data_IF_347794042612
#
_entry.id   IF_347794042612
#
_cell.length_a   1.000
_cell.length_b   1.000
_cell.length_c   1.000
_cell.angle_alpha   90.00
_cell.angle_beta   90.00
_cell.angle_gamma   90.00
#
_symmetry.space_group_name_H-M   'P 1'
#
loop_
_entity.id
_entity.type
_entity.pdbx_description
1 polymer ?
#
# COMPACT_ATOMS: atom_id res chain seq x y z
N UNK A 1 -17.05 -20.51 6.19
CA UNK A 1 -17.51 -19.41 6.34
C UNK A 1 -16.52 -18.17 6.09
N UNK A 2 -16.57 -17.49 5.24
CA UNK A 2 -15.99 -16.26 4.60
C UNK A 2 -16.59 -15.50 5.38
N UNK A 3 -16.00 -15.33 6.61
CA UNK A 3 -16.28 -13.68 7.82
C UNK A 3 -15.67 -12.97 6.77
N UNK A 4 -16.67 -11.80 6.83
CA UNK A 4 -16.94 -10.29 6.07
C UNK A 4 -15.61 -9.47 7.01
N UNK A 5 -14.58 -9.17 5.79
CA UNK A 5 -13.87 -8.38 6.71
C UNK A 5 -14.22 -6.94 6.49
N UNK A 6 -14.13 -6.13 7.95
CA UNK A 6 -14.44 -5.00 7.57
C UNK A 6 -13.45 -3.97 7.96
N UNK A 7 -12.68 -3.46 7.08
CA UNK A 7 -11.43 -2.69 6.93
C UNK A 7 -11.97 -1.34 6.61
N UNK A 8 -10.87 -0.27 7.64
CA UNK A 8 -11.54 0.97 7.95
C UNK A 8 -10.08 2.01 7.56
N UNK A 9 -10.33 3.21 6.85
CA UNK A 9 -8.96 3.70 6.93
C UNK A 9 -9.37 5.02 6.24
N UNK A 10 -8.30 6.22 6.87
CA UNK A 10 -8.98 7.43 6.81
C UNK A 10 -7.07 8.15 5.97
N UNK A 11 -7.07 9.00 5.54
CA UNK A 11 -5.85 9.77 5.09
C UNK A 11 -5.68 10.97 5.89
N UNK A 12 -5.29 11.12 7.54
CA UNK A 12 -4.71 10.19 8.15
C UNK A 12 -5.33 9.87 9.48
N UNK A 13 -5.00 8.64 10.09
CA UNK A 13 -5.43 8.70 12.14
C UNK A 13 -3.97 10.07 12.18
N UNK A 14 -4.29 10.73 13.06
CA UNK A 14 -2.95 11.58 13.42
C UNK A 14 -2.26 11.14 14.46
N UNK A 15 -2.26 10.11 15.54
CA UNK A 15 -1.48 9.35 15.99
C UNK A 15 -1.94 8.59 16.69
N UNK A 16 -1.32 7.73 17.63
CA UNK A 16 -0.96 6.54 18.05
C UNK A 16 -2.89 6.65 19.46
N UNK A 17 -2.98 8.14 19.67
CA UNK A 17 -4.03 8.26 20.87
C UNK A 17 -5.10 8.13 19.84
N UNK A 18 -5.36 8.70 18.27
CA UNK A 18 -6.40 8.65 17.52
C UNK A 18 -6.68 7.29 16.91
N UNK A 19 -5.70 6.38 17.24
CA UNK A 19 -6.07 5.06 16.76
C UNK A 19 -6.74 4.09 18.21
N UNK A 20 -6.09 4.62 19.17
CA UNK A 20 -6.75 3.55 19.96
C UNK A 20 -8.17 4.48 20.49
N UNK A 21 -8.54 5.70 20.08
CA UNK A 21 -9.83 6.42 20.04
C UNK A 21 -10.88 5.48 19.49
N UNK A 22 -10.32 5.65 17.89
CA UNK A 22 -11.07 4.79 16.89
C UNK A 22 -11.36 3.35 17.00
N UNK A 23 -10.46 2.94 17.63
CA UNK A 23 -10.73 1.00 18.13
C UNK A 23 -11.64 1.24 19.21
N UNK A 24 -11.84 1.97 20.16
CA UNK A 24 -12.71 1.81 21.07
C UNK A 24 -13.88 1.99 20.65
N UNK A 25 -14.52 3.49 20.31
CA UNK A 25 -15.22 3.41 19.94
C UNK A 25 -16.12 2.83 18.84
N UNK A 26 -15.65 2.01 18.00
CA UNK A 26 -16.16 0.43 17.57
C UNK A 26 -17.00 -0.17 18.48
N UNK A 27 -16.36 -0.99 19.57
CA UNK A 27 -16.54 -1.83 20.57
C UNK A 27 -17.82 -0.69 21.55
N UNK A 28 -17.60 0.47 21.67
CA UNK A 28 -18.59 1.18 21.87
C UNK A 28 -20.17 1.33 21.56
N UNK A 29 -20.35 1.74 20.05
CA UNK A 29 -21.02 1.34 19.32
C UNK A 29 -21.63 0.52 18.57
N UNK A 30 -21.41 -0.81 19.06
CA UNK A 30 -21.42 -2.66 18.58
C UNK A 30 -21.14 -2.39 17.14
N UNK A 31 -20.16 -2.03 16.51
CA UNK A 31 -19.83 -2.04 14.90
C UNK A 31 -18.94 -2.64 15.20
N UNK A 32 -18.59 -3.98 14.18
CA UNK A 32 -17.47 -4.83 13.90
C UNK A 32 -17.13 -4.21 12.91
N UNK A 33 -15.72 -4.27 13.06
CA UNK A 33 -14.37 -4.48 12.36
C UNK A 33 -13.33 -5.52 12.73
N UNK A 34 -12.34 -5.49 11.34
CA UNK A 34 -10.97 -6.22 11.77
C UNK A 34 -9.71 -5.74 11.53
N UNK A 35 -9.87 -4.55 10.65
CA UNK A 35 -8.63 -4.27 10.35
C UNK A 35 -8.52 -2.35 10.21
N UNK A 36 -7.43 -1.76 11.04
CA UNK A 36 -7.35 -0.08 10.71
C UNK A 36 -6.24 0.43 10.52
N UNK A 37 -6.14 1.20 9.47
CA UNK A 37 -5.33 1.44 8.15
C UNK A 37 -4.20 3.10 8.59
N UNK A 38 -2.85 2.72 8.14
CA UNK A 38 -2.11 3.82 9.07
C UNK A 38 -1.65 4.27 7.06
N UNK A 39 -2.27 5.16 6.81
CA UNK A 39 -1.99 6.20 5.37
C UNK A 39 -0.49 6.82 5.89
N UNK A 40 0.45 7.21 5.27
CA UNK A 40 1.40 8.20 4.62
C UNK A 40 2.22 8.87 6.37
N UNK A 41 1.18 9.30 6.87
CA UNK A 41 1.81 10.03 8.07
C UNK A 41 2.00 9.07 8.81
N UNK A 42 2.01 8.10 9.17
CA UNK A 42 3.07 7.38 10.03
C UNK A 42 3.66 7.29 9.59
N UNK A 43 4.77 7.45 8.83
CA UNK A 43 5.80 7.31 8.12
C UNK A 43 6.95 9.13 9.14
N UNK A 44 8.30 8.35 9.47
CA UNK A 44 9.32 9.79 9.60
C UNK A 44 9.42 10.72 8.24
N UNK A 45 8.52 11.59 8.00
CA UNK A 45 8.57 12.02 6.32
C UNK A 45 8.60 11.75 5.32
N UNK A 46 7.45 10.75 5.27
CA UNK A 46 7.83 9.72 3.97
C UNK A 46 8.69 9.24 3.68
N UNK A 47 9.60 8.81 4.62
CA UNK A 47 10.58 7.54 4.81
C UNK A 47 9.90 6.22 5.26
N UNK A 48 9.29 5.22 3.61
CA UNK A 48 8.39 3.91 4.26
C UNK A 48 9.80 3.62 5.48
N UNK A 49 8.80 1.99 5.91
CA UNK A 49 9.60 1.19 6.72
C UNK A 49 10.38 1.88 7.98
N UNK A 50 9.73 3.35 8.40
CA UNK A 50 9.92 3.98 9.16
C UNK A 50 8.60 4.65 9.86
N UNK A 51 8.49 4.86 11.50
CA UNK A 51 7.35 5.60 12.46
C UNK A 51 8.00 6.59 12.74
N UNK A 52 6.82 8.10 12.49
CA UNK A 52 7.05 9.08 12.95
C UNK A 52 6.94 9.19 14.56
N UNK A 53 8.10 9.76 14.85
CA UNK A 53 8.60 9.19 16.31
C UNK A 53 7.63 10.68 17.57
N UNK A 54 6.64 11.07 17.18
CA UNK A 54 6.39 12.22 18.11
C UNK A 54 4.57 11.84 17.65
N UNK A 55 4.24 11.24 16.56
CA UNK A 55 2.91 10.59 16.36
C UNK A 55 2.62 8.81 16.90
N UNK A 56 3.73 8.08 16.64
CA UNK A 56 4.19 6.76 16.30
C UNK A 56 5.22 6.09 17.41
N UNK A 57 5.40 6.93 18.61
CA UNK A 57 6.68 6.35 19.44
C UNK A 57 5.98 5.19 19.63
N UNK A 58 5.43 4.52 20.39
CA UNK A 58 5.82 3.10 20.92
C UNK A 58 4.39 2.24 19.88
N UNK A 59 4.60 1.98 18.51
CA UNK A 59 4.10 1.22 17.03
C UNK A 59 3.84 -0.10 17.25
N UNK A 60 4.71 -1.09 18.00
CA UNK A 60 4.94 -2.24 18.66
C UNK A 60 3.89 -2.35 19.75
N UNK A 61 3.80 -1.75 20.77
CA UNK A 61 2.98 -1.69 21.84
C UNK A 61 1.05 -1.34 21.01
N UNK A 62 0.98 -0.36 20.38
CA UNK A 62 -0.33 0.08 19.30
C UNK A 62 -0.60 -1.03 18.39
N UNK A 63 -0.33 -1.69 17.89
CA UNK A 63 -0.15 -3.00 17.18
C UNK A 63 -0.90 -4.16 17.85
N UNK A 64 -0.11 -4.43 19.26
CA UNK A 64 -0.42 -5.36 19.79
C UNK A 64 -1.85 -5.03 20.82
N UNK A 65 -1.89 -3.49 21.32
CA UNK A 65 -3.50 -3.16 21.80
C UNK A 65 -4.70 -3.55 20.45
N UNK A 66 -4.64 -3.41 19.37
CA UNK A 66 -5.28 -3.43 18.25
C UNK A 66 -5.62 -5.65 18.12
N UNK A 67 -4.57 -5.58 18.20
CA UNK A 67 -4.11 -7.49 17.84
C UNK A 67 -4.91 -8.00 19.26
N UNK A 68 -4.63 -7.69 20.56
CA UNK A 68 -5.16 -8.57 21.83
C UNK A 68 -6.90 -8.09 21.59
N UNK A 69 -7.57 -7.58 20.62
CA UNK A 69 -9.19 -8.19 20.50
C UNK A 69 -9.55 -8.50 19.27
N UNK A 70 -8.43 -9.76 18.53
CA UNK A 70 -8.49 -10.16 17.85
C UNK A 70 -8.00 -9.07 15.84
N UNK A 71 -8.15 -8.08 16.13
CA UNK A 71 -7.73 -6.79 15.26
C UNK A 71 -6.68 -7.23 14.35
N UNK A 72 -6.71 -6.47 13.38
CA UNK A 72 -5.01 -6.72 12.75
C UNK A 72 -4.68 -4.65 12.30
N UNK A 73 -3.41 -4.59 12.10
CA UNK A 73 -3.30 -3.27 11.77
C UNK A 73 -2.69 -3.22 9.86
N UNK A 74 -2.80 -2.46 9.13
CA UNK A 74 -1.98 -2.15 7.49
C UNK A 74 -1.28 -0.73 7.69
N UNK A 75 -0.18 -0.80 7.05
CA UNK A 75 0.50 0.26 7.29
C UNK A 75 0.87 0.64 5.51
N UNK A 76 0.91 1.60 5.34
CA UNK A 76 1.50 1.99 3.76
C UNK A 76 2.91 1.93 3.14
N UNK A 77 2.95 1.23 2.20
CA UNK A 77 4.67 1.11 2.27
C UNK A 77 4.47 1.44 -0.08
N UNK A 78 4.93 2.42 -0.08
CA UNK A 78 5.33 3.07 -1.25
C UNK A 78 6.79 2.64 -2.07
N UNK A 79 7.13 2.37 -3.37
CA UNK A 79 8.15 1.72 -4.43
C UNK A 79 8.96 3.08 -4.27
N UNK A 80 8.70 4.48 -3.86
CA UNK A 80 9.48 5.74 -4.09
C UNK A 80 10.38 5.75 -2.77
N UNK A 81 11.47 6.12 -2.65
CA UNK A 81 12.56 6.12 -1.60
C UNK A 81 12.98 8.06 -1.93
N UNK A 82 12.65 8.25 -0.87
CA UNK A 82 13.50 9.65 -0.12
C UNK A 82 14.55 9.48 -0.59
N UNK A 83 14.87 10.45 -1.52
CA UNK A 83 17.07 10.71 -1.56
C UNK A 83 17.19 11.61 -0.65
N UNK A 84 17.27 10.88 0.54
CA UNK A 84 17.95 11.16 1.60
C UNK A 84 19.27 10.12 2.15
N UNK A 85 20.15 11.13 2.09
CA UNK A 85 21.94 10.23 2.89
C UNK A 85 21.05 9.72 4.27
N UNK A 86 20.22 10.17 5.46
CA UNK A 86 19.94 9.74 6.42
C UNK A 86 19.23 8.03 6.42
N UNK A 87 18.50 8.05 5.30
CA UNK A 87 17.60 7.00 5.13
C UNK A 87 18.39 5.76 4.93
N UNK A 88 18.29 4.65 5.53
CA UNK A 88 18.92 3.66 5.33
C UNK A 88 18.71 2.75 4.25
N UNK A 89 17.45 2.88 3.80
CA UNK A 89 16.76 2.04 2.99
C UNK A 89 17.30 2.47 1.86
N UNK A 90 16.58 3.63 1.26
CA UNK A 90 17.35 4.17 0.44
C UNK A 90 19.49 4.46 0.02
N UNK A 91 19.70 4.78 0.64
CA UNK A 91 21.50 4.43 0.64
C UNK A 91 21.78 3.51 0.25
N UNK A 92 21.05 2.26 1.20
CA UNK A 92 21.59 0.68 0.63
C UNK A 92 21.15 0.50 -0.89
N UNK A 93 19.92 1.02 -1.54
CA UNK A 93 19.23 1.02 -2.46
C UNK A 93 20.35 1.54 -3.56
N UNK A 94 20.47 2.55 -3.58
CA UNK A 94 21.84 3.57 -4.26
C UNK A 94 23.30 2.74 -4.51
N UNK A 95 23.64 2.53 -3.59
CA UNK A 95 24.76 1.93 -3.22
C UNK A 95 25.16 0.60 -3.65
N UNK A 96 23.90 -0.07 -3.66
CA UNK A 96 23.86 -1.89 -4.60
C UNK A 96 23.26 -1.49 -6.16
N UNK A 97 23.23 -0.30 -6.09
CA UNK A 97 22.69 0.21 -7.71
C UNK A 97 21.19 -0.20 -8.04
N UNK A 98 20.39 -0.63 -7.65
CA UNK A 98 18.89 -1.06 -7.32
C UNK A 98 18.07 -0.04 -7.99
N UNK A 99 18.18 1.09 -7.88
CA UNK A 99 17.43 1.72 -8.14
C UNK A 99 17.30 1.98 -10.31
N UNK A 100 16.10 2.63 -10.60
CA UNK A 100 15.84 2.27 -11.81
C UNK A 100 16.37 3.26 -12.89
N UNK A 101 17.21 3.70 -13.80
CA UNK A 101 17.95 4.20 -14.36
C UNK A 101 17.78 5.17 -15.10
N UNK A 102 17.94 6.21 -15.59
CA UNK A 102 17.54 7.53 -16.57
C UNK A 102 18.07 6.72 -18.10
N UNK A 103 18.42 7.18 -19.39
CA UNK A 103 18.21 6.90 -20.63
C UNK A 103 19.73 6.73 -20.49
N UNK A 104 20.46 7.69 -20.13
CA UNK A 104 21.36 8.41 -19.60
C UNK A 104 22.74 7.61 -18.90
N UNK A 105 21.98 6.79 -18.21
CA UNK A 105 22.64 6.25 -16.90
C UNK A 105 22.62 6.89 -15.88
N UNK A 106 23.09 6.61 -14.68
CA UNK A 106 22.57 6.85 -13.41
C UNK A 106 21.44 6.64 -12.97
N UNK A 107 21.01 7.09 -11.41
CA UNK A 107 19.63 6.93 -11.09
C UNK A 107 18.61 7.60 -11.16
N UNK A 108 17.58 7.48 -11.49
CA UNK A 108 16.16 8.24 -12.25
C UNK A 108 16.07 9.16 -10.81
N UNK A 109 15.53 9.92 -10.55
CA UNK A 109 15.68 11.16 -9.79
C UNK A 109 13.89 11.64 -10.49
N UNK A 110 12.83 11.73 -9.46
CA UNK A 110 11.70 12.30 -9.93
C UNK A 110 10.67 12.94 -8.20
N UNK A 111 10.16 13.64 -8.41
CA UNK A 111 8.92 13.83 -7.06
C UNK A 111 7.94 13.18 -6.75
N UNK A 112 7.74 12.24 -5.61
CA UNK A 112 6.78 12.36 -4.99
C UNK A 112 6.40 12.93 -3.71
N UNK A 113 5.51 11.98 -2.87
CA UNK A 113 5.25 12.19 -1.30
C UNK A 113 6.15 13.07 -0.86
N UNK A 114 7.31 12.25 -0.79
CA UNK A 114 8.77 12.85 -0.15
C UNK A 114 9.61 13.96 -0.69
N UNK A 115 9.29 14.53 -1.65
CA UNK A 115 10.08 15.51 -2.70
C UNK A 115 10.72 14.17 -3.31
N UNK A 116 12.11 14.60 -3.72
CA UNK A 116 12.95 14.01 -4.71
C UNK A 116 13.21 12.79 -3.88
N UNK A 117 13.17 12.16 -4.95
CA UNK A 117 12.73 10.25 -4.88
C UNK A 117 13.61 9.47 -5.95
N UNK A 118 14.10 8.22 -5.54
CA UNK A 118 14.62 7.40 -6.37
C UNK A 118 13.17 6.13 -6.00
N UNK A 119 13.60 5.07 -7.25
CA UNK A 119 12.59 4.00 -7.30
C UNK A 119 13.55 2.40 -7.39
N UNK A 120 13.06 1.93 -6.68
CA UNK A 120 13.52 0.33 -6.78
C UNK A 120 12.96 -0.08 -7.95
N UNK A 121 14.20 -0.96 -8.82
CA UNK A 121 13.62 -1.82 -10.13
C UNK A 121 13.24 -3.10 -9.46
N UNK A 122 11.51 -3.18 -9.39
CA UNK A 122 11.35 -4.31 -8.73
C UNK A 122 11.56 -5.30 -10.64
N UNK A 123 11.50 -4.99 -11.75
CA UNK A 123 11.82 -5.62 -12.59
C UNK A 123 12.74 -7.03 -12.12
N UNK A 124 14.09 -6.48 -11.47
CA UNK A 124 15.19 -7.22 -11.33
C UNK A 124 14.73 -8.73 -9.97
N UNK A 125 15.03 -10.01 -9.74
CA UNK A 125 14.57 -10.44 -8.74
C UNK A 125 15.25 -9.89 -7.57
N UNK A 126 16.85 -9.86 -7.44
CA UNK A 126 17.66 -9.62 -6.51
C UNK A 126 17.26 -8.35 -5.81
N UNK A 127 16.39 -7.10 -6.88
CA UNK A 127 15.65 -6.47 -5.91
C UNK A 127 14.51 -6.28 -5.24
N UNK A 128 13.45 -7.07 -5.52
CA UNK A 128 12.57 -7.98 -5.22
C UNK A 128 13.02 -8.85 -3.55
N UNK A 129 13.79 -9.42 -3.85
CA UNK A 129 14.04 -10.13 -2.61
C UNK A 129 15.17 -9.19 -1.50
N UNK A 130 15.88 -8.39 -1.78
CA UNK A 130 15.96 -7.22 -0.95
C UNK A 130 14.78 -6.53 -0.48
N UNK A 131 13.69 -6.00 -1.35
CA UNK A 131 12.82 -5.47 -1.15
C UNK A 131 11.92 -6.34 0.00
N UNK A 132 11.55 -7.63 -0.05
CA UNK A 132 11.22 -8.88 0.72
C UNK A 132 11.49 -8.73 2.36
N UNK A 133 13.44 -8.41 1.95
CA UNK A 133 14.17 -8.58 3.23
C UNK A 133 13.90 -7.33 4.22
N UNK A 134 13.18 -6.34 3.83
CA UNK A 134 13.08 -5.06 4.43
C UNK A 134 11.81 -5.41 5.53
N UNK A 135 10.91 -6.51 5.09
CA UNK A 135 9.73 -6.36 6.19
C UNK A 135 10.09 -7.54 7.08
N UNK A 136 11.45 -8.11 7.43
CA UNK A 136 12.39 -8.92 8.26
C UNK A 136 11.53 -7.96 9.64
N UNK A 137 11.41 -8.24 11.09
CA UNK A 137 10.96 -7.91 12.06
C UNK A 137 12.28 -6.68 12.39
N UNK A 138 13.12 -7.41 12.08
CA UNK A 138 14.32 -7.02 12.74
C UNK A 138 14.99 -5.80 11.63
N UNK A 139 14.25 -5.59 10.41
CA UNK A 139 14.40 -4.18 9.63
C UNK A 139 13.38 -3.31 9.69
N UNK A 140 12.56 -4.00 9.74
CA UNK A 140 11.08 -3.06 9.82
C UNK A 140 10.58 -3.02 11.58
N UNK A 141 11.63 -2.23 12.21
CA UNK A 141 11.49 -1.96 13.46
C UNK A 141 10.06 -1.43 13.89
N UNK A 142 9.12 -1.68 14.81
CA UNK A 142 8.22 -1.05 15.35
C UNK A 142 6.84 -1.89 14.78
N UNK A 143 6.98 -3.10 13.61
CA UNK A 143 6.00 -4.04 12.88
C UNK A 143 5.96 -4.82 13.87
N UNK A 144 5.27 -6.11 14.26
CA UNK A 144 4.39 -7.39 14.54
C UNK A 144 3.92 -8.25 13.51
N UNK A 145 3.78 -9.48 13.96
CA UNK A 145 2.86 -10.14 13.22
C UNK A 145 1.68 -9.84 12.97
N UNK A 146 0.99 -9.31 13.23
CA UNK A 146 -0.76 -8.35 13.09
C UNK A 146 -0.13 -7.28 12.11
N UNK A 147 0.74 -6.30 11.24
CA UNK A 147 0.95 -5.91 10.93
C UNK A 147 1.16 -6.15 9.18
N UNK A 148 0.30 -5.53 8.59
CA UNK A 148 0.05 -6.56 6.92
C UNK A 148 0.84 -4.78 6.03
N UNK A 149 0.47 -4.75 4.97
CA UNK A 149 1.07 -3.44 4.08
C UNK A 149 0.12 -3.29 2.95
N UNK A 150 0.15 -1.83 2.72
CA UNK A 150 -0.57 -1.57 1.41
C UNK A 150 0.28 -1.02 0.34
N UNK A 151 0.20 -1.11 -0.73
CA UNK A 151 1.22 -0.66 -1.71
C UNK A 151 0.22 0.07 -2.24
N UNK A 152 0.73 1.52 -2.36
CA UNK A 152 0.12 2.90 -3.29
C UNK A 152 1.27 3.10 -4.11
N UNK A 153 0.91 4.09 -4.95
CA UNK A 153 1.56 5.00 -5.76
C UNK A 153 2.51 3.89 -7.15
N UNK A 154 2.29 2.90 -7.29
CA UNK A 154 2.93 1.34 -7.75
C UNK A 154 2.59 1.58 -9.57
N UNK A 155 1.97 2.50 -9.90
CA UNK A 155 2.28 2.47 -11.25
C UNK A 155 3.44 2.48 -12.27
N UNK A 156 4.43 3.08 -11.49
CA UNK A 156 4.84 4.29 -10.77
C UNK A 156 4.15 4.99 -10.66
N UNK A 157 3.84 6.20 -9.58
CA UNK A 157 3.45 7.47 -9.87
C UNK A 157 4.78 8.37 -9.30
N UNK A 158 4.79 9.53 -10.25
CA UNK A 158 5.53 9.83 -10.53
C UNK A 158 5.04 11.54 -10.81
N UNK A 159 5.29 13.00 -9.56
CA UNK A 159 4.54 14.55 -9.91
C UNK A 159 5.25 14.62 -10.80
N UNK A 160 6.36 14.45 -10.90
CA UNK A 160 6.66 15.50 -12.07
C UNK A 160 7.26 14.78 -13.33
N UNK A 161 6.71 13.43 -13.39
CA UNK A 161 6.46 12.73 -15.02
C UNK A 161 5.81 13.08 -15.49
N UNK A 162 5.95 12.22 -16.93
CA UNK A 162 4.60 12.35 -18.14
C UNK A 162 3.93 11.85 -17.97
N UNK A 163 2.11 11.93 -17.60
CA UNK A 163 1.11 11.46 -17.36
C UNK A 163 1.23 11.01 -15.95
N UNK A 164 1.97 11.93 -14.95
CA UNK A 164 2.19 11.39 -13.88
C UNK A 164 2.84 10.01 -13.72
N UNK A 165 3.91 9.86 -14.32
CA UNK A 165 4.61 8.33 -14.59
C UNK A 165 6.40 8.49 -14.79
N UNK A 166 7.07 7.27 -15.49
CA UNK A 166 8.23 7.30 -15.54
C UNK A 166 8.02 7.70 -16.73
N UNK A 167 8.88 8.45 -17.43
CA UNK A 167 9.76 8.09 -19.18
C UNK A 167 9.48 7.17 -19.11
N UNK A 168 9.05 7.46 -20.76
CA UNK A 168 8.92 5.84 -21.25
C UNK A 168 10.57 5.14 -21.51
N UNK A 169 11.47 6.08 -21.78
CA UNK A 169 13.46 5.59 -21.98
C UNK A 169 13.72 5.65 -20.49
N UNK A 170 13.20 5.28 -19.51
CA UNK A 170 13.84 4.71 -18.23
C UNK A 170 14.35 3.33 -18.09
N UNK A 171 15.44 3.42 -17.75
CA UNK A 171 15.99 1.64 -17.90
C UNK A 171 15.53 0.91 -17.06
N UNK A 172 15.39 -0.31 -16.90
CA UNK A 172 15.18 -1.42 -16.26
C UNK A 172 16.25 -2.27 -16.22
N UNK A 173 16.17 -3.27 -15.94
CA UNK A 173 17.02 -4.54 -15.65
C UNK A 173 17.06 -5.02 -17.21
N UNK A 174 18.61 -4.91 -17.21
CA UNK A 174 19.11 -5.74 -18.76
C UNK A 174 18.63 -4.79 -20.03
N UNK A 175 18.59 -3.52 -19.64
CA UNK A 175 18.32 -2.56 -20.60
C UNK A 175 16.94 -2.03 -21.23
N UNK A 176 16.13 -2.78 -20.72
CA UNK A 176 14.51 -2.79 -21.00
C UNK A 176 14.19 -1.59 -20.74
N UNK A 177 13.47 -0.85 -21.48
CA UNK A 177 12.56 0.21 -21.41
C UNK A 177 11.40 0.25 -20.49
N UNK A 178 11.26 1.33 -19.49
CA UNK A 178 9.62 1.19 -19.06
C UNK A 178 8.66 1.03 -19.81
N UNK A 179 8.82 1.52 -21.25
CA UNK A 179 7.76 1.17 -22.45
C UNK A 179 7.51 0.03 -22.60
N UNK A 180 8.42 -1.02 -22.15
CA UNK A 180 7.89 -2.57 -22.29
C UNK A 180 7.54 -3.11 -20.99
N UNK A 181 7.88 -2.05 -20.02
CA UNK A 181 7.72 -3.48 -18.35
C UNK A 181 6.49 -2.26 -18.11
N UNK A 182 6.15 -1.59 -18.00
CA UNK A 182 5.37 -0.04 -17.36
C UNK A 182 4.30 -1.06 -16.52
N UNK A 183 3.58 -1.81 -17.58
CA UNK A 183 2.13 -2.21 -16.70
C UNK A 183 2.66 -3.29 -15.42
N UNK A 184 3.72 -4.16 -15.73
CA UNK A 184 4.45 -5.14 -14.54
C UNK A 184 4.89 -4.45 -13.59
N UNK A 185 5.49 -3.26 -13.66
CA UNK A 185 6.05 -2.37 -12.68
C UNK A 185 5.39 -2.89 -11.21
N UNK A 186 4.12 -2.63 -10.86
CA UNK A 186 2.68 -2.61 -9.82
C UNK A 186 3.25 -3.93 -9.00
N UNK A 187 2.55 -5.03 -10.16
CA UNK A 187 2.98 -6.45 -9.84
C UNK A 187 3.76 -6.64 -9.10
N UNK A 188 5.26 -6.57 -10.01
CA UNK A 188 6.43 -6.46 -9.18
C UNK A 188 6.66 -6.12 -7.57
N UNK A 189 6.11 -4.61 -7.46
CA UNK A 189 5.77 -4.40 -6.52
C UNK A 189 5.04 -4.90 -4.99
N UNK A 190 3.77 -5.55 -5.70
CA UNK A 190 2.95 -6.15 -4.88
C UNK A 190 3.28 -7.99 -4.49
N UNK A 191 4.41 -8.30 -5.73
CA UNK A 191 4.92 -9.78 -5.61
C UNK A 191 6.08 -9.55 -4.29
N UNK A 192 7.04 -8.52 -4.13
CA UNK A 192 8.37 -8.51 -3.39
C UNK A 192 7.68 -8.26 -2.40
N UNK A 193 6.31 -7.64 -1.71
CA UNK A 193 5.80 -7.13 -0.75
C UNK A 193 5.40 -8.05 -0.24
N UNK A 194 4.30 -9.18 -0.45
CA UNK A 194 3.64 -10.43 -0.31
C UNK A 194 5.36 -11.48 0.05
N UNK A 195 6.18 -11.59 -0.77
CA UNK A 195 7.04 -12.39 -0.69
C UNK A 195 8.10 -12.17 1.05
N UNK A 196 7.72 -10.45 1.38
CA UNK A 196 8.52 -10.24 2.28
C UNK A 196 7.44 -10.67 4.15
N UNK A 197 6.25 -10.77 3.61
CA UNK A 197 5.77 -10.93 4.51
C UNK A 197 5.22 -12.51 4.66
N UNK A 198 5.34 -13.16 3.56
CA UNK A 198 5.91 -14.78 3.60
C UNK A 198 7.40 -14.91 4.68
N UNK A 199 8.24 -14.29 4.28
CA UNK A 199 9.97 -14.53 4.67
C UNK A 199 9.81 -14.14 6.06
N UNK A 200 9.48 -13.19 6.55
CA UNK A 200 9.12 -12.78 8.11
C UNK A 200 8.23 -13.46 8.74
N UNK A 201 7.37 -14.82 8.24
CA UNK A 201 6.73 -15.65 8.68
C UNK A 201 7.37 -16.63 8.79
N UNK A 202 8.62 -16.94 8.12
CA UNK A 202 8.92 -18.64 7.79
C UNK A 202 8.26 -19.06 6.94
N UNK A 203 6.92 -18.41 5.94
CA UNK A 203 6.19 -19.33 5.13
C UNK A 203 5.01 -19.81 6.16
N UNK A 204 4.84 -19.39 7.14
CA UNK A 204 4.29 -19.85 8.14
C UNK A 204 2.56 -19.08 8.04
N UNK A 205 2.78 -17.96 8.27
CA UNK A 205 1.31 -17.19 7.82
C UNK A 205 0.86 -16.72 6.57
N UNK A 206 -0.36 -16.60 6.25
CA UNK A 206 -0.86 -16.47 4.87
C UNK A 206 -0.43 -14.40 4.95
N UNK A 207 -0.17 -14.14 3.80
CA UNK A 207 0.00 -12.01 3.62
C UNK A 207 -1.28 -11.64 3.05
N UNK A 208 -0.99 -10.47 3.80
CA UNK A 208 -2.48 -9.55 2.80
C UNK A 208 -1.59 -8.31 2.82
N UNK A 209 -1.58 -7.78 1.07
CA UNK A 209 -1.41 -6.69 0.56
C UNK A 209 -2.35 -6.36 -0.47
N UNK A 210 -2.89 -5.11 -0.02
CA UNK A 210 -3.87 -4.22 -0.95
C UNK A 210 -2.72 -3.73 -2.07
N UNK A 211 -2.62 -3.17 -2.90
CA UNK A 211 -2.11 -2.98 -4.84
C UNK A 211 -2.88 -1.67 -5.16
N UNK A 212 -2.40 -0.63 -5.78
CA UNK A 212 -3.25 0.13 -6.49
C UNK A 212 -3.14 -0.61 -8.34
N UNK A 213 -1.74 -0.36 -8.47
CA UNK A 213 -1.33 -0.82 -9.90
C UNK A 213 -1.30 -2.42 -10.41
N UNK A 214 -2.30 -3.09 -10.95
CA UNK A 214 -1.82 -4.43 -11.22
C UNK A 214 -2.00 -5.21 -12.59
N UNK A 215 -1.57 -6.14 -12.60
CA UNK A 215 -1.30 -7.07 -14.24
C UNK A 215 -2.32 -8.32 -13.96
N UNK A 216 -2.08 -8.94 -14.84
CA UNK A 216 -2.39 -10.03 -15.19
C UNK A 216 -1.67 -11.05 -14.00
N UNK A 217 -2.43 -12.00 -13.14
CA UNK A 217 -1.88 -12.64 -12.35
C UNK A 217 -1.56 -11.99 -10.87
N UNK A 218 -1.67 -10.62 -10.95
CA UNK A 218 -1.79 -10.11 -9.34
C UNK A 218 -2.56 -10.48 -8.50
N UNK A 219 -3.81 -11.40 -9.21
CA UNK A 219 -4.55 -12.24 -8.35
C UNK A 219 -4.13 -13.10 -7.22
N UNK A 220 -2.46 -13.77 -7.44
CA UNK A 220 -1.77 -14.54 -6.54
C UNK A 220 -1.41 -13.84 -5.63
N UNK A 221 -1.40 -12.29 -5.52
CA UNK A 221 -0.56 -11.43 -4.24
C UNK A 221 -1.08 -11.00 -3.68
N UNK A 222 -2.39 -10.50 -3.56
CA UNK A 222 -3.38 -9.94 -2.71
C UNK A 222 -4.28 -9.74 -3.10
N UNK A 223 -5.16 -8.38 -2.67
CA UNK A 223 -6.20 -7.78 -3.36
C UNK A 223 -5.87 -6.06 -4.02
N UNK A 224 -7.07 -5.56 -4.78
CA UNK A 224 -6.91 -4.61 -5.42
C UNK A 224 -7.75 -3.78 -5.26
N UNK A 225 -7.43 -2.35 -5.29
CA UNK A 225 -8.55 -1.02 -5.32
C UNK A 225 -9.10 -0.54 -6.35
N UNK A 226 -10.17 0.39 -6.45
CA UNK A 226 -10.36 1.09 -7.76
C UNK A 226 -9.52 2.75 -7.53
N UNK A 227 -8.60 2.68 -6.86
CA UNK A 227 -7.97 3.97 -6.56
C UNK A 227 -9.05 5.20 -6.21
N UNK A 228 -8.62 6.35 -6.37
CA UNK A 228 -9.33 7.48 -5.79
C UNK A 228 -10.75 7.70 -6.36
N UNK A 229 -11.62 7.25 -5.71
CA UNK A 229 -13.21 7.38 -6.13
C UNK A 229 -14.24 8.88 -5.53
N UNK A 230 -15.08 9.16 -5.77
CA UNK A 230 -15.84 10.58 -5.14
C UNK A 230 -16.92 9.92 -4.51
N UNK A 231 -17.35 11.08 -3.44
CA UNK A 231 -18.37 10.55 -2.17
C UNK A 231 -19.44 11.23 -3.63
N UNK A 232 -19.56 10.82 -4.65
CA UNK A 232 -21.08 10.64 -5.37
C UNK A 232 -21.09 9.81 -5.56
N UNK A 233 -22.98 9.29 -5.83
CA UNK A 233 -23.91 8.46 -6.27
C UNK A 233 -23.41 8.01 -7.33
N UNK A 234 -22.94 8.70 -8.63
CA UNK A 234 -21.92 8.34 -9.65
C UNK A 234 -20.83 7.09 -9.81
N UNK A 235 -20.46 7.63 -8.26
CA UNK A 235 -18.80 6.68 -8.08
C UNK A 235 -19.29 5.40 -7.77
N UNK A 236 -20.75 5.51 -6.90
CA UNK A 236 -20.92 4.36 -6.24
C UNK A 236 -22.15 3.22 -6.90
N UNK A 237 -22.15 4.33 -8.13
CA UNK A 237 -23.19 2.93 -9.10
C UNK A 237 -21.90 2.31 -10.41
N UNK A 238 -20.84 3.38 -10.33
CA UNK A 238 -19.57 2.41 -11.04
C UNK A 238 -18.64 1.45 -10.81
N UNK A 239 -18.87 1.38 -9.05
CA UNK A 239 -18.37 0.66 -8.41
C UNK A 239 -18.03 -0.90 -8.60
N UNK A 240 -19.83 -1.17 -8.84
CA UNK A 240 -19.93 -2.37 -9.01
C UNK A 240 -19.49 -2.93 -10.39
N UNK A 241 -20.16 -2.79 -11.46
CA UNK A 241 -19.20 -2.91 -12.99
C UNK A 241 -17.84 -3.02 -13.04
N UNK A 242 -17.33 -2.17 -12.05
CA UNK A 242 -15.58 -2.36 -11.83
C UNK A 242 -15.35 -3.55 -11.36
N UNK A 243 -15.94 -3.96 -10.51
CA UNK A 243 -15.83 -4.99 -9.57
C UNK A 243 -15.90 -6.13 -10.32
N UNK A 244 -17.05 -6.22 -11.31
CA UNK A 244 -17.52 -6.74 -11.91
C UNK A 244 -16.30 -7.49 -12.87
N UNK A 245 -15.92 -6.41 -13.44
CA UNK A 245 -14.53 -6.57 -14.88
C UNK A 245 -13.42 -7.27 -14.31
N UNK A 246 -13.32 -6.71 -13.38
CA UNK A 246 -11.79 -7.62 -12.39
C UNK A 246 -12.31 -8.49 -12.01
N UNK A 247 -13.27 -8.85 -11.56
CA UNK A 247 -13.94 -10.55 -10.85
C UNK A 247 -13.41 -11.47 -12.49
N UNK A 248 -13.92 -10.93 -13.36
CA UNK A 248 -14.36 -11.66 -14.90
C UNK A 248 -13.33 -11.91 -14.96
N UNK A 249 -11.77 -10.85 -15.05
CA UNK A 249 -10.36 -11.61 -15.29
C UNK A 249 -9.77 -12.05 -14.45
N UNK A 250 -9.94 -12.35 -13.05
CA UNK A 250 -9.61 -13.17 -12.19
C UNK A 250 -9.07 -12.35 -11.05
N UNK A 251 -8.81 -10.97 -11.18
CA UNK A 251 -8.98 -10.36 -9.83
C UNK A 251 -9.36 -10.23 -9.29
N UNK A 252 -9.88 -11.08 -8.37
CA UNK A 252 -11.45 -11.79 -7.25
C UNK A 252 -11.46 -10.60 -6.06
N UNK A 253 -10.34 -10.53 -5.19
CA UNK A 253 -10.32 -9.65 -4.13
C UNK A 253 -10.62 -8.36 -4.77
N UNK A 254 -11.41 -7.42 -4.56
CA UNK A 254 -11.52 -6.15 -5.20
C UNK A 254 -12.53 -5.47 -4.35
N UNK A 255 -12.31 -4.32 -4.22
CA UNK A 255 -13.46 -3.52 -3.88
C UNK A 255 -12.94 -1.72 -4.15
N UNK A 256 -13.38 -1.05 -3.86
CA UNK A 256 -13.58 0.59 -3.62
C UNK A 256 -14.01 1.52 -2.40
N UNK A 257 -13.47 2.11 -2.31
CA UNK A 257 -13.44 3.24 -0.94
C UNK A 257 -14.75 3.79 -0.72
N UNK A 258 -15.05 2.99 0.80
CA UNK A 258 -16.76 3.44 1.05
C UNK A 258 -16.80 4.74 1.47
N UNK A 259 -17.65 5.22 0.90
CA UNK A 259 -18.25 6.69 1.22
C UNK A 259 -17.73 7.91 -0.32
N UNK A 260 -16.15 7.15 -0.55
CA UNK A 260 -15.94 8.01 -1.46
C UNK A 260 -14.31 9.01 -0.99
N UNK A 261 -13.22 8.20 -1.72
CA UNK A 261 -12.16 9.20 -1.38
C UNK A 261 -12.21 10.41 -1.47
N UNK A 262 -12.39 11.15 -2.22
CA UNK A 262 -12.39 12.92 -2.55
C UNK A 262 -13.98 12.77 -2.04
N UNK A 263 -13.97 14.57 -1.47
CA UNK A 263 -15.41 14.67 -1.25
C UNK A 263 -16.10 14.15 0.03
N UNK A 264 -17.37 14.87 0.58
CA UNK A 264 -18.02 14.49 1.43
C UNK A 264 -19.17 13.90 1.22
N UNK A 265 -19.27 12.76 1.36
CA UNK A 265 -21.27 11.93 1.41
C UNK A 265 -22.00 12.81 2.29
N UNK A 266 -22.55 12.81 2.03
CA UNK A 266 -24.29 12.86 3.11
C UNK A 266 -24.34 11.54 3.19
N UNK A 267 -25.37 11.35 4.74
CA UNK A 267 -25.15 10.47 5.44
C UNK A 267 -25.95 9.28 4.55
N UNK A 268 -27.09 9.35 3.72
CA UNK A 268 -28.12 8.84 2.76
C UNK A 268 -26.91 7.94 1.91
N UNK A 269 -26.16 8.85 1.43
CA UNK A 269 -25.11 7.86 0.15
C UNK A 269 -24.02 7.23 0.84
N UNK A 270 -23.65 7.78 2.37
CA UNK A 270 -22.90 6.76 2.85
C UNK A 270 -23.45 5.58 3.38
N UNK A 271 -24.46 5.60 3.86
CA UNK A 271 -25.07 4.74 4.41
C UNK A 271 -25.59 3.30 3.15
N UNK A 272 -25.97 4.17 2.31
CA UNK A 272 -25.74 3.31 0.90
C UNK A 272 -24.67 2.40 0.38
N UNK A 273 -23.31 3.13 0.45
CA UNK A 273 -22.16 2.46 0.21
C UNK A 273 -21.88 1.49 0.92
N UNK A 274 -21.50 1.43 2.72
CA UNK A 274 -21.76 0.86 3.59
C UNK A 274 -22.81 -0.59 3.03
N UNK A 275 -23.96 -0.08 2.62
CA UNK A 275 -25.11 -1.42 1.75
C UNK A 275 -24.49 -2.28 0.84
N UNK A 276 -23.65 -1.51 -0.20
CA UNK A 276 -23.12 -1.60 -1.22
C UNK A 276 -21.66 -2.99 -1.04
N UNK A 277 -21.07 -2.06 0.27
CA UNK A 277 -19.49 -3.30 0.21
C UNK A 277 -19.81 -4.42 0.43
N UNK A 278 -21.13 -4.43 1.46
CA UNK A 278 -20.99 -6.25 1.82
C UNK A 278 -21.01 -6.99 0.60
N UNK A 279 -21.05 -6.84 -0.47
CA UNK A 279 -21.37 -7.48 -1.46
C UNK A 279 -19.68 -7.49 -2.43
N UNK A 280 -18.87 -6.76 -1.90
CA UNK A 280 -17.87 -7.04 -2.55
C UNK A 280 -16.69 -7.57 -1.34
N UNK A 281 -15.77 -8.74 -2.02
CA UNK A 281 -15.06 -9.80 -1.07
C UNK A 281 -13.40 -8.36 -1.44
N UNK A 282 -13.38 -7.88 -0.03
CA UNK A 282 -12.38 -6.92 0.81
C UNK A 282 -12.40 -7.62 1.51
#
# INVERSE_FOLDING_TARGET
>A
MVEKVSEYTLWNYNDQDDVKSVDANFDVYDIPYDVIWLDIEHTNGKRYFTWDPAKFPNSEEMINNVASKGRKMVTIVDPHLKSDSNYGVYVEARDKGYNVKNKDGGDYDGWCWPGSSSWPDFTNPEVRKWWASKFLFEEYKGSTPSLFTWNDMNEPSVFNGPEITFHKDVKHMDGFENRDLHNMYGFYVQQATAEGQLLRSNNQERFFVLTRAFFAGSQRWGSAWTGDNMGDWSHLKVSNPMMLSLNLVGITHSGADIGGFFKNPDTELLTRWYQASTLWLI
#
